data_IF_500811686681
#
_entry.id   IF_500811686681
#
_cell.length_a   1.000
_cell.length_b   1.000
_cell.length_c   1.000
_cell.angle_alpha   90.00
_cell.angle_beta   90.00
_cell.angle_gamma   90.00
#
_symmetry.space_group_name_H-M   'P 1'
#
loop_
_entity.id
_entity.type
_entity.pdbx_description
1 polymer ?
#
# COMPACT_ATOMS: atom_id res chain seq x y z
N UNK A 1 35.03 -9.91 18.42
CA UNK A 1 35.78 -8.87 17.80
C UNK A 1 36.17 -9.03 16.50
N UNK A 2 36.31 -10.54 15.91
CA UNK A 2 36.79 -10.55 14.78
C UNK A 2 35.63 -11.02 14.03
N UNK A 3 34.40 -11.62 14.69
CA UNK A 3 33.25 -11.97 13.68
C UNK A 3 32.43 -10.84 13.32
N UNK A 4 32.36 -9.87 14.42
CA UNK A 4 31.22 -9.05 14.02
C UNK A 4 32.09 -7.44 12.88
N UNK A 5 34.13 -7.65 12.51
CA UNK A 5 34.47 -7.11 11.70
C UNK A 5 34.26 -7.75 10.56
N UNK A 6 33.90 -9.01 10.30
CA UNK A 6 34.32 -10.29 9.02
C UNK A 6 32.96 -10.14 8.74
N UNK A 7 32.06 -10.11 9.46
CA UNK A 7 30.28 -9.48 9.40
C UNK A 7 30.08 -8.43 8.11
N UNK A 8 30.82 -7.60 8.65
CA UNK A 8 30.80 -6.02 8.18
C UNK A 8 31.47 -5.71 7.12
N UNK A 9 32.38 -6.77 6.90
CA UNK A 9 33.13 -6.77 5.46
C UNK A 9 32.85 -7.31 4.43
N UNK A 10 31.95 -8.56 5.03
CA UNK A 10 31.14 -9.28 3.63
C UNK A 10 29.74 -8.42 3.46
N UNK A 11 29.30 -7.52 4.60
CA UNK A 11 28.26 -7.10 3.86
C UNK A 11 28.42 -5.75 2.72
N UNK A 12 30.05 -5.59 3.15
CA UNK A 12 29.89 -4.48 1.93
C UNK A 12 31.10 -4.86 0.98
N UNK A 13 31.01 -6.07 1.03
CA UNK A 13 31.66 -6.55 -0.40
C UNK A 13 30.63 -7.13 -1.09
N UNK A 14 29.42 -7.38 -0.52
CA UNK A 14 27.92 -8.03 -1.14
C UNK A 14 27.49 -6.29 -1.64
N UNK A 15 27.50 -5.30 -0.87
CA UNK A 15 27.02 -4.19 -1.24
C UNK A 15 27.30 -3.46 -2.02
N UNK A 16 28.71 -3.74 -2.29
CA UNK A 16 29.64 -3.42 -3.76
C UNK A 16 29.61 -4.15 -5.04
N UNK A 17 28.84 -5.55 -4.88
CA UNK A 17 28.25 -5.89 -6.32
C UNK A 17 27.08 -5.65 -7.10
N UNK A 18 26.96 -4.72 -6.23
CA UNK A 18 25.44 -3.77 -7.30
C UNK A 18 26.01 -2.28 -7.52
N UNK A 19 25.96 -2.17 -8.88
CA UNK A 19 25.40 -1.21 -9.91
C UNK A 19 24.73 -0.23 -9.97
N UNK A 20 24.99 1.39 -9.30
CA UNK A 20 23.53 1.93 -8.98
C UNK A 20 23.52 2.17 -10.70
N UNK A 21 22.19 2.38 -11.26
CA UNK A 21 21.38 2.52 -12.51
C UNK A 21 20.67 3.93 -12.36
N UNK A 22 19.75 3.93 -11.45
CA UNK A 22 19.40 5.37 -10.84
C UNK A 22 18.66 5.67 -9.49
N UNK A 23 19.31 6.64 -9.33
CA UNK A 23 18.45 6.85 -7.42
C UNK A 23 16.67 7.55 -7.66
N UNK A 24 15.99 6.57 -7.19
CA UNK A 24 14.88 6.77 -7.13
C UNK A 24 13.98 7.86 -6.13
N UNK A 25 14.63 7.70 -4.89
CA UNK A 25 14.52 8.23 -3.86
C UNK A 25 15.67 8.35 -2.81
N UNK A 26 15.88 10.04 -2.00
CA UNK A 26 17.00 10.18 -1.32
C UNK A 26 16.30 10.95 -0.06
N UNK A 27 15.80 10.48 0.60
CA UNK A 27 15.64 11.15 2.44
C UNK A 27 16.57 11.01 3.02
N UNK A 28 16.48 11.36 4.51
CA UNK A 28 17.21 11.52 5.40
C UNK A 28 17.45 10.00 6.09
N UNK A 29 16.00 9.29 6.38
CA UNK A 29 16.12 8.00 6.99
C UNK A 29 16.14 6.66 5.69
N UNK A 30 15.70 7.38 4.63
CA UNK A 30 15.50 5.83 3.52
C UNK A 30 16.00 6.43 2.27
N UNK A 31 16.60 5.66 1.52
CA UNK A 31 17.11 6.05 -0.05
C UNK A 31 16.70 4.21 -0.68
N UNK A 32 16.03 4.72 -2.02
CA UNK A 32 15.99 3.83 -3.04
C UNK A 32 16.45 4.05 -4.26
N UNK A 33 17.74 2.75 -4.69
CA UNK A 33 17.88 2.79 -5.63
C UNK A 33 17.44 2.06 -6.99
N UNK A 34 17.53 1.89 -8.09
CA UNK A 34 17.28 1.11 -8.94
C UNK A 34 19.27 0.47 -9.11
N UNK A 35 18.96 -0.62 -9.42
CA UNK A 35 20.12 -1.27 -9.12
C UNK A 35 20.55 -2.65 -10.11
N UNK A 36 21.86 -3.20 -10.67
CA UNK A 36 21.70 -4.40 -11.09
C UNK A 36 23.11 -5.24 -10.51
N UNK A 37 22.61 -6.55 -10.04
CA UNK A 37 23.74 -7.29 -9.68
C UNK A 37 24.84 -7.72 -10.71
N UNK A 38 26.64 -7.18 -10.61
CA UNK A 38 27.19 -7.71 -10.80
C UNK A 38 28.07 -8.62 -10.76
N UNK A 39 27.96 -9.21 -11.82
CA UNK A 39 28.95 -10.94 -10.67
C UNK A 39 30.33 -10.82 -11.21
N UNK A 40 31.02 -11.88 -10.83
CA UNK A 40 32.54 -11.45 -11.00
C UNK A 40 33.11 -12.00 -12.36
N UNK A 41 32.33 -12.40 -13.39
CA UNK A 41 32.12 -12.23 -14.74
C UNK A 41 32.01 -11.18 -15.35
N UNK A 42 31.35 -9.84 -14.85
CA UNK A 42 30.77 -8.98 -15.79
C UNK A 42 29.67 -9.25 -16.09
N UNK A 43 28.81 -9.61 -15.51
CA UNK A 43 27.52 -10.32 -16.34
C UNK A 43 26.35 -9.50 -15.44
N UNK A 44 25.72 -8.98 -16.18
CA UNK A 44 24.50 -7.89 -15.15
C UNK A 44 23.48 -8.45 -15.31
N UNK A 45 22.99 -8.87 -13.64
CA UNK A 45 21.55 -9.15 -13.48
C UNK A 45 20.98 -8.12 -12.87
N UNK A 46 19.09 -8.13 -13.14
CA UNK A 46 18.72 -6.86 -12.88
C UNK A 46 17.07 -6.49 -14.18
N UNK A 47 16.62 -5.21 -13.63
CA UNK A 47 16.75 -4.41 -12.21
C UNK A 47 16.75 -4.86 -11.60
N UNK A 48 16.75 -4.39 -10.14
CA UNK A 48 16.50 -4.76 -8.80
C UNK A 48 15.97 -3.69 -7.84
N UNK A 49 15.39 -3.27 -7.03
CA UNK A 49 15.81 -2.27 -6.08
C UNK A 49 16.18 -2.19 -4.88
N UNK A 50 17.09 -1.37 -4.78
CA UNK A 50 17.93 -1.68 -3.32
C UNK A 50 17.58 -0.36 -2.58
N UNK A 51 16.79 -0.54 -1.02
CA UNK A 51 16.40 0.24 -0.51
C UNK A 51 17.43 0.26 0.55
N UNK A 52 18.01 1.74 1.40
CA UNK A 52 18.87 1.92 2.83
C UNK A 52 17.14 2.16 3.46
N UNK A 53 17.73 1.86 4.96
CA UNK A 53 17.09 2.45 5.95
C UNK A 53 17.60 2.88 7.06
N UNK A 54 18.07 3.87 7.94
CA UNK A 54 18.48 3.91 9.46
C UNK A 54 18.20 3.30 10.16
N UNK A 55 19.00 2.07 10.68
CA UNK A 55 18.83 1.23 11.62
C UNK A 55 18.24 1.91 13.25
N UNK A 56 18.53 3.12 13.55
CA UNK A 56 17.84 3.86 14.49
C UNK A 56 16.13 4.40 14.45
N UNK A 57 15.90 4.52 13.22
CA UNK A 57 14.86 5.22 12.88
C UNK A 57 13.84 3.50 13.19
N UNK A 58 14.31 1.96 13.22
CA UNK A 58 13.73 1.54 13.64
C UNK A 58 12.88 1.14 12.13
N UNK A 59 12.99 1.38 11.17
CA UNK A 59 12.37 1.00 9.68
C UNK A 59 12.52 -0.06 9.41
N UNK A 60 12.23 -0.69 8.19
CA UNK A 60 12.68 -1.54 7.32
C UNK A 60 12.28 -3.43 7.67
N UNK A 61 11.74 -3.44 9.18
CA UNK A 61 12.04 -4.27 10.00
C UNK A 61 10.49 -5.63 9.12
N UNK A 62 9.61 -5.03 8.35
CA UNK A 62 8.77 -5.80 7.87
C UNK A 62 9.41 -6.45 6.64
N UNK A 63 10.24 -6.11 6.22
CA UNK A 63 10.85 -6.73 4.78
C UNK A 63 11.88 -7.79 5.23
N UNK A 64 12.68 -7.56 6.56
CA UNK A 64 13.25 -9.09 7.39
C UNK A 64 11.98 -10.42 7.39
N UNK A 65 10.84 -9.96 7.89
CA UNK A 65 10.07 -11.07 7.72
C UNK A 65 9.28 -11.60 6.43
N UNK A 66 9.20 -10.44 5.56
CA UNK A 66 8.91 -10.86 4.72
C UNK A 66 9.87 -12.42 3.86
N UNK A 67 11.03 -11.83 3.96
CA UNK A 67 12.34 -12.16 3.66
C UNK A 67 12.00 -13.92 4.23
N UNK A 68 11.98 -13.89 5.63
CA UNK A 68 12.08 -15.21 6.26
C UNK A 68 10.77 -16.23 6.37
N UNK A 69 9.72 -15.32 5.94
CA UNK A 69 8.75 -16.36 5.32
C UNK A 69 8.65 -16.87 4.10
N UNK A 70 9.56 -16.00 3.08
CA UNK A 70 9.53 -16.41 1.53
C UNK A 70 10.71 -17.64 1.83
N UNK A 71 11.93 -17.49 2.45
CA UNK A 71 12.84 -18.52 3.13
C UNK A 71 12.03 -19.77 3.25
N UNK A 72 11.23 -19.81 4.07
CA UNK A 72 10.01 -21.32 4.94
C UNK A 72 9.05 -21.70 3.69
N UNK A 73 9.20 -20.80 2.38
CA UNK A 73 8.23 -21.17 1.49
C UNK A 73 6.96 -20.45 1.04
N UNK A 74 6.52 -19.38 1.52
CA UNK A 74 5.45 -18.72 1.70
C UNK A 74 5.92 -17.60 0.38
N UNK A 75 4.43 -17.95 -0.76
CA UNK A 75 4.58 -17.39 -1.97
C UNK A 75 3.32 -15.86 -1.44
N UNK A 76 3.48 -15.21 -2.33
CA UNK A 76 2.75 -13.70 -1.65
C UNK A 76 2.78 -13.49 -3.20
N UNK A 77 1.15 -12.64 -3.83
CA UNK A 77 1.00 -13.17 -5.12
C UNK A 77 1.07 -11.17 -5.11
N UNK A 78 0.98 -10.51 -3.96
CA UNK A 78 0.56 -9.26 -4.05
C UNK A 78 2.27 -8.04 -3.50
N UNK A 79 2.87 -8.63 -3.08
CA UNK A 79 4.67 -8.47 -2.26
C UNK A 79 5.61 -8.40 -3.59
N UNK A 80 6.58 -7.47 -3.83
CA UNK A 80 7.93 -8.15 -4.38
C UNK A 80 8.91 -9.14 -3.86
N UNK A 81 9.13 -9.70 -4.36
CA UNK A 81 10.09 -10.57 -4.03
C UNK A 81 11.36 -10.01 -3.31
N UNK A 82 11.53 -10.56 -2.25
CA UNK A 82 12.64 -10.42 -1.69
C UNK A 82 14.05 -11.12 -1.39
N UNK A 83 15.16 -11.10 -2.02
CA UNK A 83 16.39 -11.21 -2.83
C UNK A 83 17.23 -11.38 -1.31
N UNK A 84 17.23 -10.15 -0.74
CA UNK A 84 18.37 -10.12 0.21
C UNK A 84 18.15 -8.75 1.53
N UNK A 85 18.26 -8.97 2.62
CA UNK A 85 18.49 -8.14 3.85
C UNK A 85 19.52 -8.03 4.28
N UNK A 86 20.24 -7.16 5.02
CA UNK A 86 21.40 -7.36 5.27
C UNK A 86 22.00 -5.43 5.92
N UNK A 87 23.24 -5.72 6.65
CA UNK A 87 23.56 -4.52 7.35
C UNK A 87 24.62 -3.38 6.76
N UNK A 88 24.71 -2.11 7.01
CA UNK A 88 26.05 -1.86 6.22
C UNK A 88 26.08 -0.78 6.76
N UNK A 89 27.19 -0.58 8.03
CA UNK A 89 27.26 0.59 8.93
C UNK A 89 25.85 0.46 9.77
N UNK A 90 25.67 1.99 9.80
CA UNK A 90 24.46 2.29 10.40
C UNK A 90 23.13 2.15 9.91
N UNK A 91 23.22 1.60 8.36
CA UNK A 91 21.86 1.16 7.65
C UNK A 91 21.61 -0.15 7.84
N UNK A 92 20.33 -0.35 7.39
CA UNK A 92 19.82 -1.91 6.63
C UNK A 92 19.66 -1.48 5.29
N UNK A 93 19.91 -2.74 4.86
CA UNK A 93 20.12 -2.44 2.83
C UNK A 93 18.85 -3.82 3.01
N UNK A 94 18.14 -3.64 1.90
CA UNK A 94 16.75 -4.68 1.63
C UNK A 94 17.52 -4.89 -0.26
N UNK A 95 17.54 -5.87 -0.89
CA UNK A 95 17.17 -5.96 -2.37
C UNK A 95 16.03 -6.92 -2.91
N UNK A 96 15.48 -6.19 -3.65
CA UNK A 96 13.98 -6.92 -3.71
C UNK A 96 14.17 -6.42 -5.24
N UNK A 97 12.59 -7.15 -5.52
CA UNK A 97 12.33 -7.58 -7.61
C UNK A 97 11.73 -5.70 -7.56
N UNK A 98 12.06 -5.29 -8.80
CA UNK A 98 11.96 -4.17 -9.40
C UNK A 98 10.68 -4.67 -9.77
N UNK A 99 9.42 -4.03 -9.60
CA UNK A 99 8.10 -4.77 -10.20
C UNK A 99 7.98 -3.95 -11.18
N UNK A 100 7.58 -4.27 -12.51
CA UNK A 100 7.19 -3.32 -13.68
C UNK A 100 6.06 -2.52 -13.54
N UNK A 101 5.96 -1.76 -14.86
CA UNK A 101 4.47 -1.16 -14.75
C UNK A 101 4.11 0.59 -13.98
N UNK A 102 3.70 0.93 -13.74
CA UNK A 102 3.25 2.58 -13.14
C UNK A 102 2.92 2.48 -11.35
N UNK A 103 2.91 3.12 -11.01
CA UNK A 103 2.44 3.80 -9.95
C UNK A 103 0.99 3.87 -9.86
N UNK A 104 0.04 3.69 -8.81
CA UNK A 104 -1.61 4.02 -9.13
C UNK A 104 -1.66 5.38 -8.85
N UNK A 105 -0.60 6.04 -8.68
CA UNK A 105 -0.70 7.58 -9.01
C UNK A 105 -0.64 8.15 -10.16
N UNK A 106 0.34 7.51 -10.86
CA UNK A 106 0.36 7.70 -12.06
C UNK A 106 -1.08 7.22 -13.62
N UNK A 107 -1.05 6.35 -12.94
CA UNK A 107 -2.50 5.26 -13.55
C UNK A 107 -3.96 6.24 -13.07
N UNK A 108 -3.90 6.90 -12.04
CA UNK A 108 -4.86 7.37 -11.72
C UNK A 108 -4.89 8.63 -13.00
N UNK A 109 -3.82 9.54 -12.65
CA UNK A 109 -3.17 10.59 -13.74
C UNK A 109 -4.09 10.62 -15.10
N UNK A 110 -3.67 9.42 -15.57
CA UNK A 110 -3.35 9.14 -16.85
C UNK A 110 -4.87 8.65 -17.19
N UNK A 111 -6.06 7.44 -16.84
CA UNK A 111 -7.18 7.43 -17.09
C UNK A 111 -8.31 8.37 -15.96
N UNK A 112 -8.07 8.97 -15.58
CA UNK A 112 -8.99 10.09 -14.66
C UNK A 112 -9.62 9.11 -14.13
N UNK A 113 -10.29 9.31 -12.56
CA UNK A 113 -10.37 9.18 -11.56
C UNK A 113 -12.17 8.66 -11.60
N UNK A 114 -12.72 7.33 -10.99
CA UNK A 114 -13.91 6.93 -11.69
C UNK A 114 -14.27 5.68 -11.14
N UNK A 115 -15.27 5.32 -11.25
CA UNK A 115 -15.83 4.32 -10.08
C UNK A 115 -15.15 3.01 -11.41
N UNK A 116 -15.34 2.78 -12.58
CA UNK A 116 -14.71 1.66 -13.18
C UNK A 116 -13.38 1.55 -13.08
N UNK A 117 -12.38 2.88 -12.49
CA UNK A 117 -11.17 2.67 -12.67
C UNK A 117 -11.03 2.15 -10.95
N UNK A 118 -12.03 2.40 -10.12
CA UNK A 118 -11.97 1.73 -8.46
C UNK A 118 -12.59 0.94 -8.83
N UNK A 119 -13.40 0.16 -9.34
CA UNK A 119 -13.79 -1.38 -9.65
C UNK A 119 -12.47 -2.04 -10.08
N UNK A 120 -11.92 -1.58 -11.32
CA UNK A 120 -10.74 -2.40 -11.88
C UNK A 120 -9.24 -2.75 -10.42
N UNK A 121 -8.70 -1.71 -9.95
CA UNK A 121 -7.91 -2.07 -8.94
C UNK A 121 -7.95 -2.00 -7.82
N UNK A 122 -9.19 -1.40 -6.95
CA UNK A 122 -9.25 -1.59 -5.69
C UNK A 122 -9.45 -2.82 -4.90
N UNK A 123 -10.16 -3.96 -5.53
CA UNK A 123 -9.74 -4.81 -5.17
C UNK A 123 -8.50 -5.51 -4.65
N UNK A 124 -7.81 -5.23 -5.74
CA UNK A 124 -6.13 -5.88 -5.83
C UNK A 124 -5.49 -5.25 -4.69
N UNK A 125 -5.93 -3.76 -4.73
CA UNK A 125 -5.58 -3.04 -3.61
C UNK A 125 -5.41 -3.86 -2.21
N UNK A 126 -6.65 -4.16 -2.28
CA UNK A 126 -7.27 -4.40 -0.57
C UNK A 126 -6.67 -6.08 -0.21
N UNK A 127 -6.64 -6.75 -1.30
CA UNK A 127 -5.69 -8.22 -1.78
C UNK A 127 -4.20 -7.93 -0.74
N UNK A 128 -3.89 -6.86 -1.54
CA UNK A 128 -2.46 -6.90 -1.13
C UNK A 128 -2.09 -6.48 0.29
N UNK A 129 -2.79 -5.55 0.29
CA UNK A 129 -3.13 -5.69 2.03
C UNK A 129 -3.88 -6.79 2.99
N UNK A 130 -4.54 -7.31 2.72
CA UNK A 130 -5.16 -8.40 3.16
C UNK A 130 -3.70 -9.35 3.26
N UNK A 131 -2.71 -9.51 2.85
CA UNK A 131 -1.74 -10.75 2.56
C UNK A 131 -0.80 -10.09 3.64
N UNK A 132 -1.05 -8.80 3.73
CA UNK A 132 0.02 -8.27 5.14
C UNK A 132 -0.18 -8.94 6.69
N UNK A 133 -2.21 -8.90 6.77
CA UNK A 133 -2.79 -8.37 7.67
C UNK A 133 -2.61 -10.27 8.15
N UNK A 134 -2.99 -11.31 7.08
CA UNK A 134 -3.70 -12.85 7.28
C UNK A 134 -2.08 -13.77 7.40
N UNK A 135 -1.16 -13.36 6.40
CA UNK A 135 0.20 -14.63 5.90
C UNK A 135 0.98 -13.93 7.94
N UNK A 136 0.80 -13.03 8.69
CA UNK A 136 1.67 -12.89 9.75
C UNK A 136 1.30 -13.00 11.10
N UNK A 137 1.46 -13.45 11.78
CA UNK A 137 1.15 -13.31 13.20
C UNK A 137 2.50 -12.98 14.39
N UNK A 138 2.52 -12.03 15.18
CA UNK A 138 1.27 -10.81 14.71
C UNK A 138 0.83 -10.37 13.61
N UNK A 139 0.08 -9.58 12.61
CA UNK A 139 -0.24 -8.85 11.65
C UNK A 139 0.89 -7.94 11.53
N UNK A 140 1.34 -7.65 10.15
CA UNK A 140 1.60 -6.47 9.71
C UNK A 140 1.07 -5.43 9.28
N UNK A 141 0.72 -4.27 9.89
CA UNK A 141 0.11 -3.00 9.61
C UNK A 141 1.34 -2.24 8.53
N UNK A 142 0.80 -1.81 7.65
CA UNK A 142 1.09 -0.99 6.39
C UNK A 142 1.55 0.15 6.74
N UNK A 143 0.88 1.18 7.58
CA UNK A 143 0.91 2.70 8.03
C UNK A 143 1.06 3.66 7.07
N UNK A 144 1.21 3.64 5.95
CA UNK A 144 1.50 4.45 4.77
C UNK A 144 0.84 3.54 3.32
N UNK A 145 -0.43 3.60 3.61
CA UNK A 145 -1.11 3.81 2.12
C UNK A 145 -1.45 4.62 1.74
N UNK A 146 -0.74 4.74 0.36
CA UNK A 146 -0.92 5.70 -0.54
C UNK A 146 -1.17 5.53 -1.85
N UNK A 147 -1.36 6.00 -3.15
CA UNK A 147 -1.12 5.50 -4.45
C UNK A 147 -0.18 5.23 -4.87
N UNK A 148 1.11 6.35 -4.61
CA UNK A 148 2.54 6.01 -4.66
C UNK A 148 3.37 4.85 -4.29
N UNK A 149 2.54 4.20 -3.19
CA UNK A 149 3.34 2.86 -3.03
C UNK A 149 2.89 1.47 -3.52
N UNK A 150 1.84 1.88 -4.27
CA UNK A 150 1.30 0.65 -5.28
C UNK A 150 1.93 0.73 -6.94
N UNK A 151 2.68 -0.57 -7.18
CA UNK A 151 2.70 -0.65 -8.62
C UNK A 151 1.51 -1.45 -8.72
N UNK A 152 1.43 -0.77 -10.67
CA UNK A 152 0.19 -1.39 -11.14
C UNK A 152 0.35 -1.80 -12.52
N UNK A 153 0.58 -3.10 -12.84
CA UNK A 153 0.74 -3.96 -14.29
C UNK A 153 -0.33 -4.82 -14.42
N UNK A 154 -1.11 -3.92 -15.68
CA UNK A 154 -2.30 -4.82 -16.09
C UNK A 154 -3.40 -4.57 -15.04
N UNK A 155 -3.66 -5.46 -14.43
CA UNK A 155 -4.67 -5.64 -13.18
C UNK A 155 -4.26 -5.96 -12.27
N UNK A 156 -2.67 -6.34 -12.16
CA UNK A 156 -2.21 -6.51 -10.93
C UNK A 156 -1.97 -5.35 -10.32
N UNK A 157 -1.93 -5.33 -8.88
CA UNK A 157 -1.65 -4.24 -7.80
C UNK A 157 -0.70 -5.02 -6.89
N UNK A 158 0.98 -4.29 -6.74
CA UNK A 158 2.02 -4.82 -6.11
C UNK A 158 1.85 -3.54 -5.02
N UNK A 159 2.25 -3.82 -3.73
CA UNK A 159 2.54 -3.14 -2.33
C UNK A 159 4.37 -2.96 -3.13
N UNK A 160 4.63 -1.56 -2.71
CA UNK A 160 6.19 -1.69 -2.93
C UNK A 160 7.26 -0.84 -1.91
N UNK A 161 5.90 -0.46 -1.39
CA UNK A 161 7.26 0.36 0.14
C UNK A 161 5.87 0.10 1.38
N UNK A 162 7.54 -0.72 2.25
CA UNK A 162 6.73 -1.42 3.15
C UNK A 162 7.69 -0.55 4.42
N UNK A 163 8.48 0.41 4.65
CA UNK A 163 9.32 1.11 5.08
C UNK A 163 8.68 1.19 6.66
N UNK A 164 8.04 1.71 6.49
CA UNK A 164 7.27 1.98 7.99
C UNK A 164 6.42 1.20 8.73
N UNK A 165 6.20 -0.15 7.51
CA UNK A 165 5.12 -1.26 8.27
C UNK A 165 5.59 -2.03 9.41
N UNK A 166 4.95 -2.25 10.35
CA UNK A 166 5.39 -2.86 11.81
C UNK A 166 4.28 -4.31 12.10
N UNK A 167 4.92 -4.76 12.66
CA UNK A 167 3.81 -5.39 13.83
C UNK A 167 3.01 -5.28 14.95
N UNK A 168 1.79 -5.71 14.59
CA UNK A 168 0.93 -4.98 15.70
C UNK A 168 1.60 -5.55 16.91
N UNK A 169 1.23 -5.06 17.76
CA UNK A 169 1.49 -5.37 19.36
C UNK A 169 0.79 -4.84 20.46
N UNK A 170 0.22 -5.86 20.85
CA UNK A 170 -0.84 -6.15 21.44
C UNK A 170 -0.75 -4.90 22.89
N UNK A 171 0.58 -4.99 23.59
CA UNK A 171 1.00 -4.38 24.90
C UNK A 171 1.19 -2.87 24.59
N UNK A 172 1.26 -1.97 23.58
CA UNK A 172 1.39 -0.87 23.12
C UNK A 172 0.31 -0.14 23.30
N UNK A 173 0.12 0.77 23.96
CA UNK A 173 -1.18 2.00 24.22
C UNK A 173 -1.38 2.72 23.08
N UNK A 174 0.57 3.66 22.75
CA UNK A 174 0.54 4.29 21.64
C UNK A 174 1.58 4.06 20.67
N UNK A 175 1.63 4.71 19.54
CA UNK A 175 2.86 4.59 18.40
C UNK A 175 3.72 5.86 19.21
N UNK A 176 5.13 4.79 19.30
CA UNK A 176 6.11 5.82 19.63
C UNK A 176 6.92 6.86 18.97
N UNK A 177 6.71 6.78 17.33
CA UNK A 177 6.88 7.33 16.37
C UNK A 177 5.86 7.70 15.16
N UNK A 178 5.72 9.44 14.89
CA UNK A 178 4.55 9.77 13.84
C UNK A 178 5.47 9.32 12.57
N UNK A 179 4.79 8.10 11.47
CA UNK A 179 5.22 8.40 10.65
C UNK A 179 3.93 8.26 9.72
N UNK A 180 4.19 8.35 8.29
CA UNK A 180 3.13 7.85 6.95
C UNK A 180 2.62 9.60 7.04
N UNK A 181 2.05 9.22 5.45
CA UNK A 181 1.82 10.78 4.54
C UNK A 181 0.38 11.34 5.59
N UNK A 182 0.50 12.51 5.61
CA UNK A 182 -0.84 13.10 6.70
C UNK A 182 -2.17 12.73 5.95
N UNK A 183 -2.21 12.82 4.50
CA UNK A 183 -3.14 13.01 3.87
C UNK A 183 -4.15 11.49 3.91
N UNK A 184 -3.40 10.54 4.03
CA UNK A 184 -4.07 9.34 4.31
C UNK A 184 -3.87 8.81 5.61
N UNK A 185 -2.68 9.12 6.63
CA UNK A 185 -2.88 8.36 7.93
C UNK A 185 -4.07 8.99 8.84
N UNK A 186 -4.52 8.07 9.30
CA UNK A 186 -5.41 7.67 10.47
C UNK A 186 -5.47 8.86 11.68
N UNK A 187 -6.56 9.07 12.61
CA UNK A 187 -5.96 10.06 14.05
C UNK A 187 -5.00 9.14 14.79
N UNK A 188 -5.44 8.00 15.27
CA UNK A 188 -4.21 7.15 15.73
C UNK A 188 -2.75 7.03 15.35
N UNK A 189 -2.65 7.08 14.26
CA UNK A 189 -1.15 7.42 14.00
C UNK A 189 -0.35 8.74 14.36
N UNK A 190 -0.88 9.74 14.95
CA UNK A 190 -0.81 11.25 15.67
C UNK A 190 -0.91 11.57 16.89
N UNK A 191 -1.03 9.96 17.29
CA UNK A 191 -1.25 10.02 18.91
C UNK A 191 -2.70 9.58 19.93
N UNK A 192 -3.55 9.65 18.67
CA UNK A 192 -4.58 9.23 19.60
C UNK A 192 -4.98 7.84 19.62
N UNK A 193 -4.26 6.91 19.50
CA UNK A 193 -4.06 4.92 19.77
C UNK A 193 -3.23 4.87 19.08
N UNK A 194 -2.95 3.25 19.51
CA UNK A 194 -2.26 2.62 19.03
C UNK A 194 -2.88 1.88 17.06
N UNK A 195 -1.75 1.98 16.27
CA UNK A 195 -2.43 1.37 15.08
C UNK A 195 -2.39 0.18 15.14
N UNK A 196 -3.55 -0.57 14.34
CA UNK A 196 -4.05 -1.77 14.08
C UNK A 196 -4.59 -2.13 12.91
N UNK A 197 -4.96 -3.12 12.14
CA UNK A 197 -5.56 -3.41 11.13
C UNK A 197 -6.69 -2.43 10.71
N UNK A 198 -7.77 -1.65 11.13
CA UNK A 198 -8.08 -0.82 11.35
C UNK A 198 -7.59 0.33 10.76
N UNK A 199 -6.48 0.88 11.16
CA UNK A 199 -5.98 2.36 10.76
C UNK A 199 -5.46 1.96 9.26
N UNK A 200 -5.46 0.20 8.33
CA UNK A 200 -4.86 0.21 7.02
C UNK A 200 -6.20 0.90 6.36
N UNK A 201 -7.42 0.65 7.32
CA UNK A 201 -8.92 0.27 6.33
C UNK A 201 -8.95 2.11 6.27
N UNK A 202 -8.89 2.88 7.22
CA UNK A 202 -8.72 4.35 7.20
C UNK A 202 -7.83 4.91 5.63
N UNK A 203 -7.34 4.60 6.01
CA UNK A 203 -6.03 4.73 4.55
C UNK A 203 -6.38 4.11 3.16
N UNK A 204 -7.16 2.92 3.32
CA UNK A 204 -7.79 2.21 1.91
C UNK A 204 -8.85 3.19 1.94
N UNK A 205 -9.61 3.37 2.50
CA UNK A 205 -11.02 4.19 2.31
C UNK A 205 -10.60 6.14 2.14
N UNK A 206 -9.49 6.58 2.18
CA UNK A 206 -8.71 7.90 1.66
C UNK A 206 -8.08 7.26 0.20
N UNK A 207 -7.52 6.26 -0.10
CA UNK A 207 -7.48 5.65 -1.54
C UNK A 207 -8.33 5.65 -2.50
N UNK A 208 -9.58 4.97 -2.27
CA UNK A 208 -10.50 4.35 -2.60
C UNK A 208 -11.29 6.26 -2.79
N UNK A 209 -11.62 6.85 -2.05
CA UNK A 209 -11.72 8.57 -2.25
C UNK A 209 -10.60 9.29 -3.64
N UNK A 210 -9.73 8.93 -3.28
CA UNK A 210 -8.36 9.64 -4.39
C UNK A 210 -8.64 8.74 -5.91
N UNK A 211 -9.08 7.26 -5.84
CA UNK A 211 -9.67 6.77 -6.91
C UNK A 211 -10.70 7.35 -7.70
N UNK A 212 -11.49 7.72 -7.02
CA UNK A 212 -12.88 7.90 -7.31
C UNK A 212 -12.81 9.66 -7.82
N UNK A 213 -11.83 10.49 -7.09
CA UNK A 213 -11.88 11.79 -7.57
C UNK A 213 -10.62 12.91 -7.62
N UNK A 214 -9.53 12.00 -7.42
CA UNK A 214 -8.41 12.72 -8.02
C UNK A 214 -7.60 13.70 -6.99
N UNK A 215 -8.52 13.70 -5.88
CA UNK A 215 -8.56 15.09 -4.91
C UNK A 215 -7.44 14.40 -3.45
N UNK A 216 -6.70 15.29 -2.81
CA UNK A 216 -5.96 14.72 -1.88
C UNK A 216 -7.13 15.24 -1.06
N UNK A 217 -7.23 13.41 -0.22
CA UNK A 217 -8.34 13.50 1.03
C UNK A 217 -8.04 14.46 1.93
N UNK A 218 -9.51 15.24 2.21
CA UNK A 218 -9.14 16.18 3.66
C UNK A 218 -10.20 15.97 4.01
N UNK A 219 -10.45 15.69 5.31
CA UNK A 219 -11.86 14.55 5.70
C UNK A 219 -12.58 15.70 5.96
N UNK A 220 -12.44 16.39 6.15
CA UNK A 220 -14.07 17.49 6.37
C UNK A 220 -14.75 17.72 4.47
N UNK A 221 -14.04 17.47 3.86
CA UNK A 221 -14.61 17.59 2.00
C UNK A 221 -14.61 16.82 1.57
N UNK A 222 -14.85 15.15 2.37
CA UNK A 222 -14.81 13.84 1.60
C UNK A 222 -16.11 13.43 0.87
N UNK A 223 -17.04 13.81 2.09
CA UNK A 223 -18.56 13.94 1.62
C UNK A 223 -18.89 14.62 0.57
N UNK A 224 -18.60 16.16 0.65
CA UNK A 224 -18.64 17.07 -0.48
C UNK A 224 -18.30 16.78 -1.76
N UNK A 225 -16.68 16.64 -2.24
CA UNK A 225 -16.17 16.12 -3.19
C UNK A 225 -16.77 14.63 -3.75
N UNK A 226 -17.17 13.17 -2.74
CA UNK A 226 -17.76 12.74 -3.90
C UNK A 226 -19.43 13.13 -3.92
N UNK A 227 -19.57 13.78 -3.81
CA UNK A 227 -21.25 14.41 -3.88
C UNK A 227 -21.17 15.15 -5.18
N UNK A 228 -20.21 16.05 -5.66
CA UNK A 228 -20.06 16.19 -6.64
C UNK A 228 -19.42 16.33 -7.74
N UNK A 229 -18.64 14.88 -7.59
CA UNK A 229 -17.74 14.00 -8.16
C UNK A 229 -19.61 12.76 -8.76
N UNK A 230 -20.04 13.11 -8.80
CA UNK A 230 -21.79 11.93 -8.72
C UNK A 230 -21.36 10.62 -8.52
N UNK A 231 -19.86 10.41 -7.62
CA UNK A 231 -19.92 9.24 -7.28
C UNK A 231 -21.48 8.44 -6.41
N UNK A 232 -21.83 7.68 -6.73
CA UNK A 232 -22.96 6.50 -6.15
C UNK A 232 -23.11 6.22 -5.02
N UNK A 233 -24.23 6.74 -4.12
CA UNK A 233 -24.43 7.17 -2.66
C UNK A 233 -24.04 5.96 -1.95
N UNK A 234 -24.40 4.71 -2.23
CA UNK A 234 -23.85 3.54 -1.84
C UNK A 234 -22.41 3.13 -1.40
N UNK A 235 -22.08 3.95 -2.74
CA UNK A 235 -20.32 4.08 -3.02
C UNK A 235 -19.30 5.10 -1.75
N UNK A 236 -20.68 5.86 -1.83
CA UNK A 236 -19.96 7.27 -0.80
C UNK A 236 -19.90 6.41 0.92
N UNK A 237 -20.96 5.76 1.25
CA UNK A 237 -21.29 5.22 2.60
C UNK A 237 -20.42 4.56 2.32
N UNK A 238 -19.64 3.53 1.90
CA UNK A 238 -18.68 2.95 2.24
C UNK A 238 -17.19 3.63 2.69
N UNK A 239 -17.27 4.93 2.13
CA UNK A 239 -15.81 5.82 1.93
C UNK A 239 -15.96 6.25 3.51
N UNK A 240 -17.07 6.79 3.43
CA UNK A 240 -17.45 7.78 4.92
C UNK A 240 -17.12 6.71 5.85
N UNK A 241 -17.64 5.38 6.05
CA UNK A 241 -17.79 4.69 7.05
C UNK A 241 -16.30 4.20 7.24
N UNK A 242 -15.57 3.62 5.60
CA UNK A 242 -13.86 3.48 6.10
C UNK A 242 -13.32 4.73 6.83
N UNK A 243 -13.38 6.10 6.86
CA UNK A 243 -12.97 7.00 7.05
C UNK A 243 -13.17 7.30 8.62
N UNK A 244 -14.02 6.67 9.33
CA UNK A 244 -14.78 7.36 10.70
C UNK A 244 -13.48 7.48 11.02
N UNK A 245 -13.29 8.26 12.28
CA UNK A 245 -12.85 8.78 13.09
C UNK A 245 -12.09 7.97 14.19
N UNK A 246 -13.31 7.29 14.97
CA UNK A 246 -12.97 5.83 15.71
C UNK A 246 -12.79 5.04 14.98
N UNK A 247 -12.22 4.19 15.50
CA UNK A 247 -11.87 2.41 14.94
C UNK A 247 -12.53 1.71 15.12
N UNK A 248 -13.25 1.93 15.97
CA UNK A 248 -15.10 1.29 16.49
C UNK A 248 -15.80 1.63 15.50
N UNK A 249 -16.11 2.36 14.56
CA UNK A 249 -17.16 2.90 14.07
C UNK A 249 -16.98 2.31 12.38
N UNK A 250 -15.36 1.95 12.01
CA UNK A 250 -14.95 1.66 11.16
C UNK A 250 -15.39 0.12 10.53
N UNK A 251 -14.69 -0.26 9.06
CA UNK A 251 -15.15 -1.53 8.85
C UNK A 251 -13.86 -2.46 9.65
N UNK A 252 -14.31 -3.63 9.99
CA UNK A 252 -13.49 -4.50 11.35
C UNK A 252 -12.25 -4.90 10.61
N UNK A 253 -12.20 -5.06 9.33
CA UNK A 253 -10.96 -5.80 8.66
C UNK A 253 -11.15 -5.09 6.89
N UNK A 254 -9.57 -5.29 6.39
CA UNK A 254 -10.14 -4.92 4.90
C UNK A 254 -10.59 -5.78 4.25
N UNK A 255 -10.80 -7.07 4.53
CA UNK A 255 -11.72 -8.16 3.96
C UNK A 255 -13.32 -7.60 4.26
N UNK A 256 -13.93 -6.95 5.04
CA UNK A 256 -14.96 -6.37 5.30
C UNK A 256 -15.29 -5.27 4.54
N UNK A 257 -14.24 -4.41 4.50
CA UNK A 257 -14.26 -3.09 3.45
C UNK A 257 -14.01 -3.68 1.95
N UNK A 258 -13.26 -4.47 1.29
CA UNK A 258 -14.04 -5.15 0.15
C UNK A 258 -14.81 -5.82 -0.17
N UNK A 259 -15.65 -6.21 0.79
CA UNK A 259 -17.02 -6.96 0.60
C UNK A 259 -18.07 -6.04 0.53
N UNK A 260 -17.98 -4.60 0.92
CA UNK A 260 -19.16 -3.94 1.17
C UNK A 260 -18.58 -3.23 -0.07
N UNK A 261 -17.59 -2.91 -0.40
CA UNK A 261 -16.95 -2.41 -1.80
C UNK A 261 -17.68 -2.82 -2.97
N UNK A 262 -17.33 -4.07 -2.90
CA UNK A 262 -18.08 -5.34 -3.72
C UNK A 262 -19.70 -4.83 -3.85
N UNK A 263 -20.26 -5.22 -2.80
CA UNK A 263 -21.70 -4.75 -2.83
C UNK A 263 -21.91 -3.87 -2.97
N UNK A 264 -21.26 -2.56 -2.68
CA UNK A 264 -22.06 -1.19 -3.33
C UNK A 264 -22.22 -0.73 -4.90
N UNK A 265 -20.88 -1.57 -5.64
CA UNK A 265 -21.04 -1.49 -6.98
C UNK A 265 -21.90 -2.14 -7.82
N UNK A 266 -22.54 -3.43 -7.11
CA UNK A 266 -23.56 -4.29 -7.60
C UNK A 266 -24.53 -3.46 -7.58
N UNK A 267 -24.86 -2.89 -6.35
CA UNK A 267 -26.13 -2.26 -6.55
C UNK A 267 -26.10 -0.77 -7.25
N UNK A 268 -24.88 -0.33 -7.42
CA UNK A 268 -24.82 0.93 -8.22
C UNK A 268 -25.44 0.33 -9.59
N UNK A 269 -24.74 -0.71 -10.51
CA UNK A 269 -24.59 -1.18 -11.31
C UNK A 269 -26.30 -1.63 -11.70
N UNK A 270 -26.73 -1.94 -10.81
CA UNK A 270 -28.47 -2.56 -11.10
C UNK A 270 -29.62 -1.01 -10.72
N UNK A 271 -29.11 -0.14 -10.81
CA UNK A 271 -29.62 0.88 -10.43
C UNK A 271 -29.36 2.10 -11.62
N UNK A 272 -28.52 1.32 -12.68
CA UNK A 272 -28.28 2.04 -13.50
C UNK A 272 -28.71 1.43 -14.53
N UNK A 273 -28.90 0.23 -14.45
CA UNK A 273 -30.12 -0.59 -15.80
C UNK A 273 -31.22 -0.39 -15.49
N UNK A 274 -31.62 -0.57 -14.29
CA UNK A 274 -32.93 0.13 -14.10
C UNK A 274 -33.60 0.99 -14.71
N UNK A 275 -32.82 2.31 -14.82
CA UNK A 275 -33.13 3.56 -15.49
C UNK A 275 -33.21 3.25 -17.36
N UNK A 276 -32.45 2.64 -17.74
CA UNK A 276 -32.08 2.46 -19.03
C UNK A 276 -33.37 1.82 -19.50
N UNK A 277 -34.03 0.20 -18.91
CA UNK A 277 -34.73 0.05 -19.61
C UNK A 277 -36.24 0.29 -18.89
N UNK A 278 -36.37 1.26 -18.44
CA UNK A 278 -37.67 2.14 -18.34
C UNK A 278 -38.41 2.49 -19.47
N UNK A 279 -39.14 1.86 -20.38
CA UNK A 279 -39.51 1.98 -21.94
C UNK A 279 -40.33 3.49 -21.76
N UNK A 280 -39.78 4.27 -23.05
CA UNK A 280 -40.19 5.64 -23.59
C UNK A 280 -42.12 5.93 -24.24
N UNK A 281 -42.48 4.58 -24.00
CA UNK A 281 -43.98 4.46 -24.90
C UNK A 281 -44.88 3.83 -23.75
N UNK A 282 -45.35 4.95 -22.91
CA UNK A 282 -46.61 4.52 -22.39
C UNK A 282 -47.21 6.24 -22.54
N UNK A 283 -47.30 7.09 -23.76
CA UNK A 283 -48.11 7.64 -23.98
C UNK A 283 -49.60 6.98 -23.94
N UNK A 284 -50.63 7.02 -23.27
CA UNK A 284 -51.78 6.41 -23.10
C UNK A 284 -52.62 7.57 -24.17
N UNK A 285 -53.15 7.08 -25.20
CA UNK A 285 -54.27 7.67 -26.25
C UNK A 285 -55.44 7.59 -25.24
N UNK A 286 -56.14 8.68 -25.13
CA UNK A 286 -57.66 8.90 -24.51
C UNK A 286 -57.73 10.32 -24.75
#
# INVERSE_FOLDING_TARGET
MNDELQQQLDSLARDECYRVDAVLKNGQLERTERVFFVGQNGSEQGPYIRKYFDCEAGLGGAYRRILDAQRQGARFLHLPRIFDCYSVGEQDAVVMECVPGKTLADVVYECDPSVELAKRLFPGVCDAICELHERFDPPLIHRDIKPSNFMVEGNAVFVIDLGIARTFDADATTDTKHFGTRAYAPPEQFGYGQTDERSDVYALGMLLFYLLCEETPEVNHIAQALATHNVPSVLRDVVLQAVSFDPADRFQSVKALARAFDSSIAVAQQSSDAIVCGDPYDVGID
#
